data_IF_715066691662
#
_entry.id   IF_715066691662
#
_cell.length_a   1.000
_cell.length_b   1.000
_cell.length_c   1.000
_cell.angle_alpha   90.00
_cell.angle_beta   90.00
_cell.angle_gamma   90.00
#
_symmetry.space_group_name_H-M   'P 1'
#
loop_
_entity.id
_entity.type
_entity.pdbx_description
1 polymer ?
#
# COMPACT_ATOMS: atom_id res chain seq x y z
N UNK A 1 -21.22 -73.43 -70.43
CA UNK A 1 -22.59 -74.12 -70.10
C UNK A 1 -21.97 -74.07 -68.43
N UNK A 2 -22.58 -72.76 -67.77
CA UNK A 2 -23.37 -73.10 -66.64
C UNK A 2 -22.76 -73.91 -65.31
N UNK A 3 -23.52 -72.58 -64.17
CA UNK A 3 -23.86 -72.80 -63.18
C UNK A 3 -22.42 -73.97 -61.83
N UNK A 4 -22.60 -73.35 -61.04
CA UNK A 4 -23.29 -72.50 -59.78
C UNK A 4 -22.38 -72.53 -58.68
N UNK A 5 -22.18 -71.23 -58.42
CA UNK A 5 -22.34 -70.69 -57.47
C UNK A 5 -22.37 -70.73 -55.64
N UNK A 6 -22.22 -69.89 -55.05
CA UNK A 6 -22.09 -69.59 -53.26
C UNK A 6 -21.28 -71.25 -52.81
N UNK A 7 -20.75 -70.27 -52.02
CA UNK A 7 -20.54 -70.74 -50.15
C UNK A 7 -19.33 -69.68 -49.45
N UNK A 8 -19.94 -68.73 -48.86
CA UNK A 8 -19.44 -67.96 -47.77
C UNK A 8 -18.31 -67.79 -47.94
N UNK A 9 -17.79 -66.31 -47.34
CA UNK A 9 -17.72 -65.15 -47.01
C UNK A 9 -17.26 -65.57 -45.66
N UNK A 10 -16.30 -65.85 -45.44
CA UNK A 10 -15.69 -65.97 -44.16
C UNK A 10 -14.08 -65.14 -44.02
N UNK A 11 -14.22 -64.12 -42.96
CA UNK A 11 -12.98 -63.50 -42.90
C UNK A 11 -11.91 -62.69 -43.34
N UNK A 12 -13.01 -61.38 -43.36
CA UNK A 12 -12.20 -60.13 -43.66
C UNK A 12 -12.17 -59.72 -41.89
N UNK A 13 -11.16 -59.38 -41.41
CA UNK A 13 -10.95 -58.94 -40.22
C UNK A 13 -9.74 -57.76 -40.45
N UNK A 14 -10.08 -56.54 -40.98
CA UNK A 14 -9.05 -55.71 -40.16
C UNK A 14 -9.20 -55.68 -38.51
N UNK A 15 -7.47 -56.20 -38.35
CA UNK A 15 -7.49 -55.44 -37.25
C UNK A 15 -7.19 -53.86 -36.85
N UNK A 16 -7.76 -53.82 -36.12
CA UNK A 16 -8.26 -52.14 -35.57
C UNK A 16 -6.96 -52.28 -34.60
N UNK A 17 -6.28 -51.58 -35.03
CA UNK A 17 -5.06 -51.11 -33.94
C UNK A 17 -5.83 -49.96 -33.68
N UNK A 18 -5.85 -50.42 -32.16
CA UNK A 18 -6.46 -48.96 -31.36
C UNK A 18 -5.41 -47.79 -30.95
N UNK A 19 -5.83 -46.81 -32.08
CA UNK A 19 -4.54 -45.81 -31.64
C UNK A 19 -5.28 -45.36 -30.54
N UNK A 20 -4.92 -46.05 -28.96
CA UNK A 20 -5.04 -45.08 -28.09
C UNK A 20 -4.24 -44.09 -28.10
N UNK A 21 -4.72 -42.55 -28.89
CA UNK A 21 -3.91 -41.30 -28.89
C UNK A 21 -4.27 -41.75 -26.98
N UNK A 22 -2.61 -41.59 -26.68
CA UNK A 22 -2.49 -40.94 -25.10
C UNK A 22 -3.14 -39.38 -25.09
N UNK A 23 -3.58 -39.48 -24.75
CA UNK A 23 -3.85 -37.74 -23.83
C UNK A 23 -3.04 -37.47 -22.92
N UNK A 24 -1.52 -37.83 -23.44
CA UNK A 24 -0.69 -36.77 -23.04
C UNK A 24 -0.90 -35.13 -22.72
N UNK A 25 -1.39 -34.84 -21.51
CA UNK A 25 -1.60 -33.29 -21.73
C UNK A 25 -0.39 -32.59 -21.50
N UNK A 26 -0.60 -31.97 -23.14
CA UNK A 26 0.51 -31.52 -23.45
C UNK A 26 1.26 -30.32 -22.64
N UNK A 27 2.36 -30.61 -21.74
CA UNK A 27 3.13 -30.02 -20.54
C UNK A 27 3.80 -29.21 -21.43
N UNK A 28 3.06 -27.50 -21.73
CA UNK A 28 4.59 -26.62 -22.33
C UNK A 28 5.14 -25.82 -20.79
N UNK A 29 5.93 -25.06 -21.51
CA UNK A 29 6.77 -24.34 -20.87
C UNK A 29 6.62 -22.97 -21.41
N UNK A 30 5.95 -21.92 -20.26
CA UNK A 30 6.21 -20.36 -20.96
C UNK A 30 7.14 -19.83 -19.57
N UNK A 31 7.97 -19.00 -20.26
CA UNK A 31 8.83 -18.26 -20.09
C UNK A 31 8.48 -16.44 -19.77
N UNK A 32 8.29 -16.05 -18.65
CA UNK A 32 7.51 -15.16 -18.62
C UNK A 32 8.61 -14.06 -17.70
N UNK A 33 9.12 -12.61 -18.94
CA UNK A 33 9.64 -11.94 -18.19
C UNK A 33 9.21 -10.57 -17.72
N UNK A 34 9.68 -10.50 -16.38
CA UNK A 34 8.80 -9.31 -16.00
C UNK A 34 9.21 -7.79 -15.66
N UNK A 35 8.87 -6.97 -16.22
CA UNK A 35 9.12 -5.18 -16.29
C UNK A 35 9.30 -4.38 -15.10
N UNK A 36 8.31 -4.79 -14.46
CA UNK A 36 7.61 -3.51 -13.74
C UNK A 36 7.49 -4.12 -11.87
N UNK A 37 7.94 -5.26 -11.99
CA UNK A 37 7.49 -5.75 -10.35
C UNK A 37 8.17 -7.11 -10.36
N UNK A 38 8.61 -7.00 -9.01
CA UNK A 38 8.99 -8.27 -8.40
C UNK A 38 8.66 -9.44 -8.79
N UNK A 39 9.39 -10.64 -9.50
CA UNK A 39 9.07 -11.74 -9.09
C UNK A 39 8.36 -12.89 -8.21
N UNK A 40 8.31 -12.33 -6.62
CA UNK A 40 8.15 -12.75 -5.36
C UNK A 40 7.00 -11.79 -5.34
N UNK A 41 7.00 -10.73 -5.61
CA UNK A 41 5.15 -10.28 -5.31
C UNK A 41 4.36 -10.47 -6.13
N UNK A 42 4.57 -10.80 -7.79
CA UNK A 42 3.93 -11.19 -8.66
C UNK A 42 3.50 -12.74 -8.63
N UNK A 43 4.30 -13.79 -8.11
CA UNK A 43 3.50 -15.10 -7.38
C UNK A 43 2.93 -15.15 -6.89
N UNK A 44 2.90 -14.12 -5.80
CA UNK A 44 1.89 -14.04 -4.18
C UNK A 44 0.49 -13.53 -5.01
N UNK A 45 0.75 -12.53 -5.85
CA UNK A 45 -0.83 -12.35 -6.53
C UNK A 45 -1.55 -13.80 -7.57
N UNK A 46 -0.41 -14.39 -7.56
CA UNK A 46 -0.64 -15.47 -9.09
C UNK A 46 -1.33 -16.33 -8.20
N UNK A 47 -0.71 -16.56 -6.54
CA UNK A 47 -0.75 -18.07 -6.06
C UNK A 47 -2.25 -18.66 -6.02
N UNK A 48 -3.34 -18.16 -5.82
CA UNK A 48 -4.70 -18.36 -5.77
C UNK A 48 -5.32 -18.79 -7.58
N UNK A 49 -4.68 -18.38 -8.37
CA UNK A 49 -4.81 -18.49 -9.88
C UNK A 49 -4.11 -20.10 -10.21
N UNK A 50 -3.14 -20.86 -9.76
CA UNK A 50 -2.19 -21.47 -10.06
C UNK A 50 -3.08 -23.00 -9.15
N UNK A 51 -3.10 -23.71 -10.26
CA UNK A 51 -4.13 -24.91 -10.33
C UNK A 51 -3.27 -26.10 -9.90
N UNK A 52 -3.13 -27.08 -9.48
CA UNK A 52 -2.06 -28.26 -8.95
C UNK A 52 -1.47 -28.79 -10.26
N UNK A 53 -1.69 -28.65 -11.58
CA UNK A 53 -1.17 -29.27 -12.43
C UNK A 53 -0.12 -28.27 -13.07
N UNK A 54 -0.10 -27.20 -12.46
CA UNK A 54 0.66 -25.94 -12.87
C UNK A 54 2.01 -26.12 -11.59
N UNK A 55 3.32 -25.77 -12.38
CA UNK A 55 4.82 -25.46 -11.67
C UNK A 55 5.08 -24.30 -12.03
N UNK A 56 5.34 -23.72 -11.17
CA UNK A 56 5.82 -22.45 -10.88
C UNK A 56 7.36 -22.22 -10.51
N UNK A 57 8.05 -21.70 -11.36
CA UNK A 57 9.63 -21.54 -10.73
C UNK A 57 10.01 -19.87 -10.67
N UNK A 58 10.69 -19.33 -9.95
CA UNK A 58 11.28 -17.87 -9.73
C UNK A 58 12.87 -18.24 -10.70
N UNK A 59 13.38 -17.60 -11.43
CA UNK A 59 14.29 -17.47 -11.65
C UNK A 59 15.23 -15.85 -12.24
N UNK A 60 15.14 -14.75 -10.86
CA UNK A 60 15.35 -13.39 -11.05
C UNK A 60 13.96 -12.61 -10.98
N UNK A 61 14.10 -12.44 -12.51
CA UNK A 61 12.83 -11.26 -12.99
C UNK A 61 11.97 -12.17 -13.58
N UNK A 62 12.21 -13.20 -14.07
CA UNK A 62 11.54 -13.96 -14.79
C UNK A 62 10.46 -15.59 -14.10
N UNK A 63 9.68 -15.33 -14.72
CA UNK A 63 8.78 -16.13 -14.10
C UNK A 63 8.66 -18.11 -15.08
N UNK A 64 8.87 -19.12 -14.96
CA UNK A 64 9.17 -20.58 -15.76
C UNK A 64 7.81 -21.05 -15.07
N UNK A 65 7.16 -21.14 -16.00
CA UNK A 65 5.24 -21.50 -15.68
C UNK A 65 5.08 -23.27 -16.37
N UNK A 66 5.40 -24.04 -16.05
CA UNK A 66 4.80 -25.71 -16.86
C UNK A 66 3.43 -26.09 -16.08
N UNK A 67 2.78 -26.51 -17.52
CA UNK A 67 1.57 -26.67 -17.38
C UNK A 67 0.86 -26.74 -18.55
N UNK A 68 -0.74 -27.54 -18.73
CA UNK A 68 -1.25 -27.55 -19.73
C UNK A 68 -1.62 -26.30 -20.71
N UNK A 69 -1.25 -25.91 -21.88
CA UNK A 69 -1.43 -25.06 -22.52
C UNK A 69 -3.03 -23.75 -22.38
N UNK A 70 -4.05 -24.85 -21.99
CA UNK A 70 -4.95 -23.73 -21.42
C UNK A 70 -4.89 -22.84 -20.78
N UNK A 71 -4.06 -23.27 -19.91
CA UNK A 71 -4.20 -22.87 -18.19
C UNK A 71 -2.63 -21.91 -18.10
N UNK A 72 -1.50 -21.83 -18.94
CA UNK A 72 -0.61 -21.08 -19.47
C UNK A 72 -1.39 -19.88 -20.18
N UNK A 73 -1.89 -19.76 -20.99
CA UNK A 73 -3.19 -18.89 -21.86
C UNK A 73 -3.28 -17.87 -20.59
N UNK A 74 -4.46 -18.64 -19.74
CA UNK A 74 -4.96 -17.56 -18.85
C UNK A 74 -4.28 -17.26 -18.06
N UNK A 75 -3.24 -17.96 -17.50
CA UNK A 75 -2.10 -17.13 -16.45
C UNK A 75 -1.28 -16.21 -16.71
N UNK A 76 -1.31 -16.27 -18.34
CA UNK A 76 -0.59 -15.07 -19.35
C UNK A 76 -1.22 -13.84 -18.74
N UNK A 77 -2.62 -13.65 -19.39
CA UNK A 77 -3.38 -12.67 -19.22
C UNK A 77 -3.40 -12.21 -18.00
N UNK A 78 -3.72 -12.87 -16.55
CA UNK A 78 -3.16 -12.62 -15.32
C UNK A 78 -1.62 -12.08 -14.82
N UNK A 79 -1.19 -12.56 -15.46
CA UNK A 79 0.52 -12.13 -14.96
C UNK A 79 0.77 -10.53 -16.05
N UNK A 80 -0.04 -10.24 -17.19
CA UNK A 80 -0.08 -8.94 -17.79
C UNK A 80 -0.89 -7.80 -17.11
N UNK A 81 -1.88 -8.11 -16.36
CA UNK A 81 -2.57 -7.60 -15.51
C UNK A 81 -1.95 -6.97 -14.09
N UNK A 82 -1.29 -7.90 -13.89
CA UNK A 82 -0.46 -8.13 -12.77
C UNK A 82 1.21 -7.27 -12.34
N UNK A 83 1.38 -7.19 -13.58
CA UNK A 83 3.01 -6.68 -14.38
C UNK A 83 2.81 -5.55 -14.66
N UNK A 84 2.09 -4.48 -14.11
CA UNK A 84 1.76 -3.23 -14.12
C UNK A 84 2.78 -1.91 -13.54
N UNK A 85 3.50 -0.92 -13.67
CA UNK A 85 4.20 -0.08 -12.60
C UNK A 85 3.10 -0.02 -11.36
N UNK A 86 3.96 0.01 -10.29
CA UNK A 86 3.29 0.53 -8.68
C UNK A 86 2.87 1.93 -9.44
N UNK A 87 1.77 2.45 -8.52
CA UNK A 87 1.70 4.20 -8.91
C UNK A 87 2.05 4.68 -7.77
N UNK A 88 2.95 5.87 -7.65
CA UNK A 88 3.81 6.09 -7.51
C UNK A 88 3.11 7.64 -6.80
N UNK A 89 2.72 7.93 -5.26
CA UNK A 89 2.18 9.26 -4.77
C UNK A 89 3.19 10.03 -3.81
N UNK A 90 3.07 11.53 -3.88
CA UNK A 90 3.60 12.75 -2.72
C UNK A 90 2.01 12.86 -1.87
N UNK A 91 2.53 12.45 -0.74
CA UNK A 91 1.82 13.23 0.08
C UNK A 91 2.31 14.33 0.55
N UNK A 92 1.60 15.55 0.77
CA UNK A 92 1.68 16.78 1.48
C UNK A 92 0.86 16.92 2.37
N UNK A 93 1.84 17.52 4.04
CA UNK A 93 0.69 17.65 5.13
C UNK A 93 1.55 18.92 5.38
N UNK A 94 0.54 20.24 5.10
CA UNK A 94 0.75 21.14 6.00
C UNK A 94 0.03 21.99 6.74
N UNK A 95 0.99 22.38 7.72
CA UNK A 95 0.36 23.04 8.77
C UNK A 95 0.52 24.43 8.92
N UNK A 96 -0.46 25.33 8.85
CA UNK A 96 -0.33 26.70 8.72
C UNK A 96 -1.48 27.45 9.38
N UNK A 97 -1.68 28.89 9.27
CA UNK A 97 -2.31 30.26 9.64
C UNK A 97 -3.44 30.02 8.49
N UNK A 98 -3.14 29.31 7.40
CA UNK A 98 -4.19 29.29 6.03
C UNK A 98 -5.09 27.93 5.77
N UNK A 99 -6.38 28.23 5.77
CA UNK A 99 -6.88 26.96 5.05
C UNK A 99 -6.54 26.91 3.64
N UNK A 100 -5.48 26.25 2.96
CA UNK A 100 -5.43 25.61 1.99
C UNK A 100 -6.30 25.16 0.71
N UNK A 101 -7.42 24.32 1.58
CA UNK A 101 -8.38 24.06 1.27
C UNK A 101 -9.81 25.27 0.57
N UNK A 102 -9.85 26.31 1.13
CA UNK A 102 -10.56 27.46 1.10
C UNK A 102 -9.84 27.58 -0.07
N UNK A 103 -8.62 28.15 0.28
CA UNK A 103 -7.21 29.26 -0.89
C UNK A 103 -7.82 28.95 -1.94
N UNK A 104 -7.73 27.50 -1.90
CA UNK A 104 -7.58 26.46 -3.83
C UNK A 104 -8.74 26.94 -4.24
N UNK A 105 -10.35 26.93 -3.45
CA UNK A 105 -11.83 26.86 -3.63
C UNK A 105 -12.05 28.40 -3.89
N UNK A 106 -11.47 29.31 -3.49
CA UNK A 106 -12.06 30.79 -3.59
C UNK A 106 -11.32 31.95 -4.71
N UNK A 107 -10.17 30.74 -5.24
CA UNK A 107 -9.60 31.47 -6.09
C UNK A 107 -8.60 32.80 -6.54
N UNK A 108 -9.50 33.47 -5.01
CA UNK A 108 -8.54 34.64 -4.78
C UNK A 108 -7.05 34.20 -4.71
N UNK A 109 -6.42 35.85 -5.04
CA UNK A 109 -4.91 36.27 -4.65
C UNK A 109 -4.96 36.83 -3.13
N UNK A 110 -5.13 36.04 -1.97
CA UNK A 110 -4.81 36.32 -0.93
C UNK A 110 -3.48 36.71 -0.53
N UNK A 111 -2.81 38.01 -0.59
CA UNK A 111 -1.88 38.46 -0.63
C UNK A 111 -1.38 38.27 1.00
N UNK A 112 -0.86 37.41 1.75
CA UNK A 112 -0.70 37.15 2.82
C UNK A 112 0.62 37.15 2.95
N UNK A 113 1.49 37.25 4.22
CA UNK A 113 3.11 36.49 4.55
C UNK A 113 2.80 35.54 5.52
N UNK A 114 1.80 34.84 5.48
CA UNK A 114 1.58 33.98 6.43
C UNK A 114 2.05 32.73 5.73
N UNK A 115 3.03 32.01 6.35
CA UNK A 115 4.00 30.39 5.54
C UNK A 115 2.76 29.15 6.34
N UNK A 116 2.91 28.20 5.72
CA UNK A 116 2.94 26.96 6.54
C UNK A 116 4.18 26.66 6.22
N UNK A 117 4.10 25.41 7.24
CA UNK A 117 5.03 24.50 7.48
C UNK A 117 4.49 23.41 6.62
N UNK A 118 5.42 22.55 5.27
CA UNK A 118 4.84 21.57 4.54
C UNK A 118 6.11 20.51 5.08
N UNK A 119 5.39 19.35 5.28
CA UNK A 119 6.35 18.31 5.00
C UNK A 119 5.81 16.97 3.99
N UNK A 120 6.37 16.26 3.63
CA UNK A 120 6.43 15.68 2.41
C UNK A 120 6.54 13.89 2.22
N UNK A 121 6.03 13.37 2.00
CA UNK A 121 5.67 11.78 2.22
C UNK A 121 6.04 10.60 0.71
N UNK A 122 7.09 10.41 0.13
CA UNK A 122 6.79 9.72 -1.12
C UNK A 122 6.36 8.11 -0.79
N UNK A 123 5.13 8.03 -1.08
CA UNK A 123 4.54 6.83 -1.18
C UNK A 123 4.09 5.85 -2.01
N UNK A 124 4.74 4.28 -2.20
CA UNK A 124 3.93 3.60 -3.63
C UNK A 124 2.60 2.94 -3.37
N UNK A 125 1.96 2.87 -4.14
CA UNK A 125 0.56 2.04 -3.79
C UNK A 125 1.15 0.70 -3.07
N UNK A 126 0.09 0.87 -2.17
CA UNK A 126 -0.48 -0.70 -1.47
C UNK A 126 0.58 -1.07 -0.23
N UNK A 127 2.26 -0.02 -0.41
CA UNK A 127 3.34 -0.31 0.47
C UNK A 127 3.30 0.80 1.70
N UNK A 128 3.30 0.43 2.61
CA UNK A 128 3.52 1.49 3.84
C UNK A 128 4.80 1.79 4.11
N UNK A 129 4.47 3.22 4.21
CA UNK A 129 5.49 4.20 4.36
C UNK A 129 5.46 4.43 5.92
N UNK A 130 6.40 4.64 6.61
CA UNK A 130 6.42 5.47 7.97
C UNK A 130 7.50 6.61 7.94
N UNK A 131 6.17 7.28 9.30
CA UNK A 131 7.34 8.42 9.73
C UNK A 131 7.58 8.45 11.19
N UNK A 132 8.54 8.28 11.41
CA UNK A 132 9.19 8.45 13.12
C UNK A 132 9.64 9.44 13.34
N UNK A 133 9.31 9.66 15.05
CA UNK A 133 9.30 10.50 15.61
C UNK A 133 9.61 9.97 17.16
N UNK A 134 10.82 10.20 17.83
CA UNK A 134 11.05 9.55 19.12
C UNK A 134 12.56 10.48 19.69
N UNK A 135 12.40 9.70 21.26
CA UNK A 135 13.57 10.44 21.94
C UNK A 135 14.39 9.32 22.77
N UNK A 136 15.44 9.65 23.40
CA UNK A 136 15.78 8.92 24.15
C UNK A 136 16.21 8.90 25.57
N UNK A 137 15.60 7.83 26.27
CA UNK A 137 15.67 7.61 27.44
C UNK A 137 16.62 6.95 28.18
N UNK A 138 17.12 7.61 29.42
CA UNK A 138 18.09 6.82 30.22
C UNK A 138 17.59 5.74 30.84
N UNK A 139 17.82 4.52 30.80
CA UNK A 139 18.06 3.54 31.72
C UNK A 139 19.16 3.09 32.25
N UNK A 140 18.83 2.91 33.63
CA UNK A 140 19.79 3.00 35.18
C UNK A 140 19.72 1.51 35.15
N UNK A 141 20.86 0.69 35.17
CA UNK A 141 20.97 -0.93 35.10
C UNK A 141 21.98 -1.17 36.77
N UNK A 142 21.02 -1.17 37.31
CA UNK A 142 21.87 -1.99 39.03
C UNK A 142 22.39 -3.17 38.96
N UNK A 143 23.77 -3.19 39.26
CA UNK A 143 24.52 -4.20 39.09
C UNK A 143 25.03 -4.65 40.63
N UNK A 144 25.25 -5.62 41.10
CA UNK A 144 25.75 -6.01 42.57
C UNK A 144 27.13 -5.40 42.52
N UNK A 145 27.72 -4.03 41.99
CA UNK A 145 29.28 -3.53 41.87
C UNK A 145 29.47 -2.25 41.83
N UNK A 146 27.71 -1.58 41.43
CA UNK A 146 28.05 -0.28 41.01
C UNK A 146 26.68 -0.04 40.03
N UNK A 147 25.64 1.20 39.36
CA UNK A 147 25.04 1.55 38.53
C UNK A 147 25.77 1.75 37.09
N UNK A 148 24.89 1.17 35.71
CA UNK A 148 25.39 1.60 34.57
C UNK A 148 24.29 2.24 33.89
N UNK A 149 24.33 3.52 33.71
CA UNK A 149 23.14 4.23 33.09
C UNK A 149 23.62 4.24 31.51
N UNK A 150 23.20 3.59 30.85
CA UNK A 150 22.69 3.42 29.29
C UNK A 150 21.31 3.94 28.65
N UNK A 151 21.35 4.66 27.43
CA UNK A 151 20.47 5.09 26.63
C UNK A 151 19.80 4.19 25.90
N UNK A 152 18.22 4.31 25.79
CA UNK A 152 17.27 3.46 24.54
C UNK A 152 16.22 4.36 23.87
N UNK A 153 16.34 4.31 22.22
CA UNK A 153 15.62 4.78 21.63
C UNK A 153 14.14 4.96 22.12
N UNK A 154 13.15 5.60 22.35
CA UNK A 154 11.89 5.22 22.16
C UNK A 154 11.13 6.06 20.71
N UNK A 155 10.81 5.00 20.25
CA UNK A 155 9.77 5.71 18.52
C UNK A 155 8.64 6.08 18.39
N UNK A 156 7.66 6.78 18.49
CA UNK A 156 6.24 6.71 17.75
C UNK A 156 6.73 7.02 16.58
N UNK A 157 5.75 6.42 15.79
CA UNK A 157 5.31 6.89 14.40
C UNK A 157 3.97 6.51 14.01
N UNK A 158 3.59 7.42 12.76
CA UNK A 158 2.45 6.54 11.94
C UNK A 158 3.00 6.28 10.81
N UNK A 159 2.05 4.82 10.16
CA UNK A 159 2.55 4.22 9.08
C UNK A 159 1.25 4.88 8.28
N UNK A 160 1.52 4.87 6.79
CA UNK A 160 0.49 5.08 5.83
C UNK A 160 0.67 4.51 4.61
N UNK A 161 -0.89 4.10 4.03
CA UNK A 161 -0.51 2.92 3.51
C UNK A 161 -1.78 4.14 2.35
N UNK A 162 -1.15 4.03 0.48
CA UNK A 162 -2.01 4.64 -0.25
C UNK A 162 -2.69 3.75 -0.92
N UNK A 163 -3.76 3.84 -1.36
CA UNK A 163 -4.57 2.89 -2.48
C UNK A 163 -5.35 3.95 -3.65
N UNK A 164 -5.43 3.59 -4.23
CA UNK A 164 -6.04 4.07 -5.48
C UNK A 164 -7.50 3.45 -5.63
N UNK A 165 -8.32 4.13 -5.94
CA UNK A 165 -9.91 3.71 -5.71
C UNK A 165 -11.05 4.35 -6.72
N UNK A 166 -10.89 4.26 -7.74
CA UNK A 166 -11.12 4.54 -8.75
C UNK A 166 -10.38 6.12 -8.88
N UNK A 167 -10.86 7.24 -8.70
CA UNK A 167 -10.09 8.73 -9.43
C UNK A 167 -9.77 9.11 -8.29
N UNK A 168 -10.06 8.53 -6.66
CA UNK A 168 -9.99 9.15 -5.50
C UNK A 168 -8.49 7.96 -4.95
N UNK A 169 -7.83 8.49 -3.87
CA UNK A 169 -6.76 8.00 -3.42
C UNK A 169 -7.03 7.62 -1.80
N UNK A 170 -7.21 6.71 -1.42
CA UNK A 170 -7.81 6.38 -0.20
C UNK A 170 -6.42 5.99 0.52
N UNK A 171 -5.98 6.74 1.45
CA UNK A 171 -5.03 7.06 2.84
C UNK A 171 -5.56 6.32 4.19
N UNK A 172 -4.93 5.11 4.30
CA UNK A 172 -4.67 4.10 5.62
C UNK A 172 -3.67 4.79 6.83
N UNK A 173 -3.88 5.46 8.02
CA UNK A 173 -2.97 5.65 8.79
C UNK A 173 -3.48 4.80 9.84
N UNK A 174 -2.13 4.51 10.79
CA UNK A 174 -2.35 3.17 11.80
C UNK A 174 -0.81 3.90 12.44
N UNK A 175 -0.99 4.67 14.00
CA UNK A 175 0.39 5.21 14.11
C UNK A 175 0.06 5.01 16.16
N UNK A 176 1.18 4.47 16.79
CA UNK A 176 1.65 5.08 17.62
C UNK A 176 2.33 6.30 18.49
N UNK A 177 1.37 6.99 18.96
CA UNK A 177 2.15 8.08 19.78
C UNK A 177 3.14 7.27 20.86
N UNK A 178 4.08 7.82 21.18
CA UNK A 178 4.65 7.26 22.77
C UNK A 178 5.46 8.72 23.34
N UNK A 179 4.97 9.09 24.46
CA UNK A 179 5.00 10.76 24.93
C UNK A 179 6.01 9.93 26.36
N UNK A 180 7.14 10.92 26.58
CA UNK A 180 7.58 10.92 28.11
C UNK A 180 6.42 11.96 29.04
N UNK A 181 5.69 11.37 29.87
CA UNK A 181 4.84 11.34 30.71
C UNK A 181 5.62 13.28 31.40
N UNK A 182 5.13 14.01 31.26
CA UNK A 182 5.23 15.35 31.63
C UNK A 182 5.61 15.83 33.27
N UNK A 183 5.16 14.67 33.91
CA UNK A 183 5.20 14.53 35.52
C UNK A 183 6.25 13.82 35.88
N UNK A 184 6.94 13.50 35.07
CA UNK A 184 8.05 12.24 35.59
C UNK A 184 9.05 13.14 36.10
N UNK A 185 9.24 12.89 37.46
CA UNK A 185 10.52 13.84 38.27
C UNK A 185 11.68 13.55 38.06
N UNK A 186 12.66 14.35 38.11
CA UNK A 186 14.46 14.20 37.95
C UNK A 186 14.53 13.18 38.87
N UNK A 187 15.38 11.68 38.15
CA UNK A 187 16.12 10.75 39.19
C UNK A 187 14.95 9.58 39.30
N UNK A 188 13.86 9.46 38.68
CA UNK A 188 12.90 8.47 38.41
C UNK A 188 13.17 7.92 37.35
N UNK A 189 12.55 6.30 36.92
CA UNK A 189 12.39 6.34 35.59
C UNK A 189 11.19 7.11 34.86
N UNK A 190 11.33 7.41 33.50
CA UNK A 190 10.22 7.51 33.09
C UNK A 190 8.85 7.37 32.93
N UNK A 191 7.68 7.97 32.93
CA UNK A 191 6.61 6.96 32.97
C UNK A 191 6.46 7.50 31.39
N UNK A 192 6.26 6.65 30.57
CA UNK A 192 5.59 6.72 29.09
C UNK A 192 4.05 6.46 28.67
N UNK A 193 3.93 7.45 28.36
CA UNK A 193 2.41 7.73 27.55
C UNK A 193 2.25 7.13 26.82
N UNK A 194 0.97 6.38 25.95
CA UNK A 194 0.86 5.75 24.93
C UNK A 194 -0.61 5.81 24.26
N UNK A 195 -0.57 6.49 23.32
CA UNK A 195 -1.91 6.53 22.75
C UNK A 195 -1.70 5.68 21.03
N UNK A 196 -2.83 4.90 20.55
CA UNK A 196 -3.00 4.23 18.98
C UNK A 196 -3.96 5.06 18.39
N UNK A 197 -3.57 5.52 17.23
CA UNK A 197 -4.55 5.94 16.14
C UNK A 197 -4.89 5.22 15.03
N UNK A 198 -5.94 4.65 14.54
CA UNK A 198 -6.07 4.49 13.26
C UNK A 198 -7.27 5.42 12.88
N UNK A 199 -7.08 5.75 11.21
CA UNK A 199 -7.86 7.11 10.39
C UNK A 199 -7.82 6.32 9.16
N UNK A 200 -8.93 6.40 8.49
CA UNK A 200 -8.98 6.62 6.75
C UNK A 200 -9.56 7.53 6.34
N UNK A 201 -8.73 8.04 5.33
CA UNK A 201 -9.32 9.42 4.81
C UNK A 201 -9.52 9.01 3.34
N UNK A 202 -10.49 9.26 2.50
CA UNK A 202 -10.13 9.97 1.12
C UNK A 202 -10.55 11.46 0.51
N UNK A 203 -9.14 11.06 -0.52
CA UNK A 203 -8.73 12.61 -0.80
C UNK A 203 -8.71 12.25 -2.50
N UNK A 204 -8.86 13.68 -2.98
CA UNK A 204 -8.91 13.96 -4.21
C UNK A 204 -7.57 14.62 -4.75
N UNK A 205 -6.91 13.59 -5.45
CA UNK A 205 -5.34 14.12 -6.03
C UNK A 205 -5.66 15.63 -6.65
N UNK A 206 -4.72 16.17 -6.22
CA UNK A 206 -4.21 17.73 -6.10
C UNK A 206 -5.31 19.12 -5.87
N UNK A 207 -6.24 17.95 -4.90
CA UNK A 207 -7.08 18.69 -3.82
C UNK A 207 -6.09 19.23 -2.91
N UNK A 208 -6.73 20.08 -2.17
CA UNK A 208 -6.46 20.30 -0.64
C UNK A 208 -7.23 20.16 0.07
N UNK A 209 -7.53 19.18 1.32
CA UNK A 209 -8.78 19.02 1.90
C UNK A 209 -8.25 19.38 3.42
N UNK A 210 -8.91 20.18 3.73
CA UNK A 210 -8.69 20.53 5.70
C UNK A 210 -9.29 19.68 6.65
N UNK A 211 -8.07 18.97 7.53
CA UNK A 211 -8.22 17.41 8.43
C UNK A 211 -8.96 18.14 9.84
N UNK A 212 -8.36 19.33 10.03
CA UNK A 212 -8.59 20.00 11.62
C UNK A 212 -8.52 21.70 11.49
N UNK A 213 -8.93 21.82 12.39
CA UNK A 213 -8.43 23.38 12.97
C UNK A 213 -8.57 23.50 14.08
N UNK A 214 -7.33 23.98 14.75
CA UNK A 214 -7.40 24.60 16.36
C UNK A 214 -8.20 24.77 16.67
N UNK A 215 -9.04 25.59 16.47
CA UNK A 215 -10.48 25.70 16.89
C UNK A 215 -11.55 24.92 17.22
N UNK A 216 -11.45 23.94 16.13
CA UNK A 216 -12.28 22.93 16.31
C UNK A 216 -11.95 21.88 17.48
N UNK A 217 -10.58 21.47 17.06
CA UNK A 217 -9.82 20.73 18.30
C UNK A 217 -10.40 21.07 19.94
N UNK A 218 -10.14 22.27 20.18
CA UNK A 218 -10.36 22.85 21.02
C UNK A 218 -11.68 22.82 21.40
N UNK A 219 -12.72 23.35 20.86
CA UNK A 219 -14.45 23.32 21.32
C UNK A 219 -14.22 21.42 21.62
N UNK A 220 -13.71 20.40 21.00
CA UNK A 220 -13.82 18.99 21.63
C UNK A 220 -13.42 18.56 22.29
N UNK A 221 -12.46 19.52 23.04
CA UNK A 221 -11.81 19.17 24.36
C UNK A 221 -12.36 19.77 25.65
N UNK A 222 -13.28 20.81 25.34
CA UNK A 222 -14.00 21.50 26.65
C UNK A 222 -15.13 21.46 26.92
N UNK A 223 -15.35 20.60 27.73
CA UNK A 223 -16.57 20.11 28.23
C UNK A 223 -16.82 20.92 29.76
N UNK A 224 -15.93 21.85 30.02
CA UNK A 224 -15.84 23.17 30.69
C UNK A 224 -15.61 24.30 29.95
N UNK A 225 -15.52 24.81 29.82
CA UNK A 225 -15.17 26.58 29.54
C UNK A 225 -15.79 27.42 27.94
N UNK A 226 -16.68 28.20 27.49
CA UNK A 226 -16.59 28.86 26.52
C UNK A 226 -15.58 29.46 26.31
N UNK A 227 -14.83 29.14 25.30
CA UNK A 227 -13.43 30.07 25.19
C UNK A 227 -13.48 30.70 23.45
N UNK A 228 -14.17 31.81 22.83
CA UNK A 228 -14.03 32.70 21.75
C UNK A 228 -12.55 32.54 21.57
N UNK A 229 -12.13 32.20 20.24
CA UNK A 229 -11.18 32.28 19.55
C UNK A 229 -11.08 33.18 18.38
N UNK A 230 -10.33 34.00 18.63
CA UNK A 230 -10.59 35.50 17.49
C UNK A 230 -10.39 34.95 16.14
N UNK A 231 -10.50 34.62 14.84
CA UNK A 231 -10.17 34.22 13.62
C UNK A 231 -8.77 34.43 13.18
N UNK A 232 -8.24 35.41 13.94
CA UNK A 232 -6.96 35.26 13.48
C UNK A 232 -5.87 35.27 13.82
N UNK A 233 -6.02 33.61 15.28
CA UNK A 233 -4.60 33.03 15.66
C UNK A 233 -5.31 31.65 15.73
N UNK A 234 -5.38 30.99 14.20
CA UNK A 234 -6.25 29.29 14.05
C UNK A 234 -4.53 28.96 13.25
N UNK A 235 -4.48 27.84 13.68
CA UNK A 235 -3.79 26.94 12.77
C UNK A 235 -4.63 25.37 12.13
N UNK A 236 -4.57 25.68 10.80
CA UNK A 236 -5.50 24.46 10.15
C UNK A 236 -4.04 23.12 9.56
N UNK A 237 -4.54 21.97 9.71
CA UNK A 237 -3.99 20.67 9.23
C UNK A 237 -4.65 20.70 8.05
N UNK A 238 -3.82 20.57 6.82
CA UNK A 238 -4.68 20.32 5.49
C UNK A 238 -3.49 19.34 4.76
N UNK A 239 -4.29 18.15 4.20
CA UNK A 239 -3.36 17.38 3.30
C UNK A 239 -3.36 17.35 1.80
N UNK A 240 -2.75 17.28 1.15
CA UNK A 240 -2.95 16.97 -0.21
C UNK A 240 -2.04 15.75 -0.57
N UNK A 241 -2.83 15.48 -1.93
CA UNK A 241 -2.43 14.48 -2.86
C UNK A 241 -1.81 14.70 -3.49
N UNK A 242 -0.69 14.13 -4.60
CA UNK A 242 0.19 14.66 -5.64
C UNK A 242 -0.60 13.29 -6.31
N UNK A 243 -0.25 12.96 -8.09
CA UNK A 243 -0.23 11.95 -8.98
C UNK A 243 0.41 11.92 -9.81
N UNK A 244 2.08 12.09 -9.93
CA UNK A 244 2.83 12.54 -10.70
C UNK A 244 2.54 11.88 -12.09
N UNK A 245 2.30 10.28 -12.07
CA UNK A 245 2.16 9.70 -13.45
C UNK A 245 0.90 10.76 -14.72
N UNK A 246 -0.25 10.91 -13.35
CA UNK A 246 -1.49 11.50 -14.07
C UNK A 246 -0.95 13.08 -13.71
N UNK A 247 0.02 14.26 -13.46
CA UNK A 247 0.02 15.38 -13.86
C UNK A 247 -0.67 16.09 -12.75
N UNK A 248 -1.26 14.99 -12.07
CA UNK A 248 -1.88 15.97 -10.69
C UNK A 248 -0.94 16.16 -9.42
N UNK A 249 -1.02 17.32 -9.00
CA UNK A 249 -0.12 18.33 -8.29
C UNK A 249 -0.65 19.40 -7.37
N UNK A 250 0.09 19.61 -6.23
CA UNK A 250 -0.64 20.64 -4.85
C UNK A 250 -0.45 21.77 -5.08
N UNK A 251 -1.82 22.38 -5.61
CA UNK A 251 -0.93 23.82 -5.55
C UNK A 251 -0.55 24.81 -4.92
N UNK A 252 0.35 25.72 -4.79
CA UNK A 252 1.05 26.44 -3.79
C UNK A 252 1.94 25.64 -2.76
N UNK A 253 2.60 25.28 -3.60
CA UNK A 253 3.52 24.25 -3.07
C UNK A 253 5.10 25.26 -3.05
#
# INVERSE_FOLDING_TARGET
MRLLLMLVLLFAMPVVASEQASLESSRSLLVYDLEQRSAAEVLTGLRPHISDQVAVSEQGQRLLITGPADQLEQLEQILAALDQPQEEFRLLFAQGRQDLQERQRSGSRQYSTARSDLISLHLTEGVPARLERGFWIPVTDVRAWGSQESYQWMAGGVWVIARLRGEQVVLEFSGRNLAKDSRTRSGTPPVLAGSEVESRISLQPGQWQTLASEGQLRSQSSEQGRSFSTRRNQNYYSVCMERPAAQLVCPFN
#
